data_IF_198004580881
#
_entry.id   IF_198004580881
#
_cell.length_a   1.000
_cell.length_b   1.000
_cell.length_c   1.000
_cell.angle_alpha   90.00
_cell.angle_beta   90.00
_cell.angle_gamma   90.00
#
_symmetry.space_group_name_H-M   'P 1'
#
loop_
_entity.id
_entity.type
_entity.pdbx_description
1 polymer ?
#
# COMPACT_ATOMS: atom_id res chain seq x y z
N UNK A 1 23.26 3.47 11.83
CA UNK A 1 22.73 2.67 10.97
C UNK A 1 22.27 3.65 10.33
N UNK A 2 22.13 3.65 8.56
CA UNK A 2 21.38 4.14 7.75
C UNK A 2 20.33 2.78 7.41
N UNK A 3 19.61 2.75 7.59
CA UNK A 3 18.27 2.04 6.91
C UNK A 3 18.27 1.48 6.09
N UNK A 4 18.62 0.93 5.40
CA UNK A 4 18.54 0.51 3.47
C UNK A 4 17.27 -0.35 2.97
N UNK A 5 16.21 0.81 2.77
CA UNK A 5 15.12 0.32 2.00
C UNK A 5 14.99 -0.76 0.76
N UNK A 6 15.70 -1.59 0.92
CA UNK A 6 15.38 -2.93 -0.11
C UNK A 6 13.71 -3.50 -0.47
N UNK A 7 14.17 -4.29 -1.07
CA UNK A 7 12.92 -5.15 -1.23
C UNK A 7 12.84 -6.08 -0.53
N UNK A 8 13.46 -6.89 0.48
CA UNK A 8 13.94 -7.06 1.40
C UNK A 8 12.91 -6.60 2.88
N UNK A 9 13.43 -5.03 2.77
CA UNK A 9 12.64 -4.81 4.07
C UNK A 9 11.26 -4.59 3.84
N UNK A 10 11.00 -3.89 2.52
CA UNK A 10 9.72 -3.82 2.12
C UNK A 10 8.66 -4.94 2.09
N UNK A 11 9.25 -5.98 2.21
CA UNK A 11 8.61 -7.31 2.07
C UNK A 11 8.29 -7.25 4.23
N UNK A 12 9.63 -7.26 4.55
CA UNK A 12 9.00 -6.94 6.14
C UNK A 12 7.78 -6.11 6.66
N UNK A 13 7.70 -4.75 5.82
CA UNK A 13 6.74 -3.98 5.98
C UNK A 13 5.57 -4.41 5.68
N UNK A 14 5.20 -5.08 4.22
CA UNK A 14 4.14 -6.17 3.96
C UNK A 14 3.65 -6.78 5.24
N UNK A 15 4.33 -7.66 5.66
CA UNK A 15 4.25 -9.07 6.47
C UNK A 15 3.71 -8.36 8.17
N UNK A 16 4.58 -7.04 8.68
CA UNK A 16 3.74 -6.47 9.95
C UNK A 16 2.81 -5.88 9.56
N UNK A 17 2.12 -4.94 8.17
CA UNK A 17 0.86 -4.86 8.02
C UNK A 17 -0.07 -5.98 8.07
N UNK A 18 -0.17 -6.71 7.16
CA UNK A 18 -1.01 -7.66 7.33
C UNK A 18 -1.23 -8.87 8.54
N UNK A 19 -0.29 -8.91 9.50
CA UNK A 19 -0.42 -9.43 10.33
C UNK A 19 -1.35 -8.61 11.35
N UNK A 20 -0.63 -7.39 11.51
CA UNK A 20 -1.31 -6.42 12.07
C UNK A 20 -2.88 -5.76 12.14
N UNK A 21 -2.84 -5.47 10.94
CA UNK A 21 -4.06 -4.92 10.18
C UNK A 21 -5.37 -6.03 9.71
N UNK A 22 -4.74 -6.96 8.46
CA UNK A 22 -5.37 -7.85 8.04
C UNK A 22 -5.26 -8.84 8.22
N UNK A 23 -5.01 -9.65 9.64
CA UNK A 23 -4.97 -10.95 10.13
C UNK A 23 -6.39 -11.65 9.64
N UNK A 24 -7.72 -10.75 9.45
CA UNK A 24 -8.74 -11.16 9.41
C UNK A 24 -8.81 -11.42 7.18
N UNK A 25 -8.39 -10.79 6.76
CA UNK A 25 -8.12 -11.04 5.48
C UNK A 25 -7.36 -12.45 5.00
N UNK A 26 -8.28 -13.47 4.20
CA UNK A 26 -7.22 -14.63 3.80
C UNK A 26 -6.67 -14.14 2.22
N UNK A 27 -5.21 -14.87 2.87
CA UNK A 27 -4.56 -14.73 1.63
C UNK A 27 -4.36 -16.02 0.51
N UNK A 28 -5.48 -16.07 -0.09
CA UNK A 28 -5.81 -16.81 -1.27
C UNK A 28 -5.43 -17.28 -2.48
N UNK A 29 -4.20 -16.06 -2.69
CA UNK A 29 -3.11 -15.97 -3.76
C UNK A 29 -1.40 -16.04 -3.43
N UNK A 30 -0.67 -15.89 -4.10
CA UNK A 30 0.58 -15.15 -3.43
C UNK A 30 0.63 -14.13 -4.06
N UNK A 31 0.77 -12.91 -2.55
CA UNK A 31 0.98 -11.57 -2.93
C UNK A 31 2.94 -11.45 -2.74
N UNK A 32 2.90 -10.26 -3.50
CA UNK A 32 4.11 -10.12 -3.97
C UNK A 32 4.70 -8.66 -3.53
N UNK A 33 5.56 -7.94 -3.40
CA UNK A 33 5.78 -6.70 -3.18
C UNK A 33 7.18 -6.24 -3.45
N UNK A 34 7.55 -5.35 -4.05
CA UNK A 34 8.77 -4.65 -4.61
C UNK A 34 8.81 -3.08 -4.83
N UNK A 35 9.90 -2.53 -4.47
CA UNK A 35 10.05 -1.25 -5.26
C UNK A 35 9.62 -1.57 -7.01
N UNK A 36 9.60 -0.49 -7.34
CA UNK A 36 9.05 0.25 -9.35
C UNK A 36 10.51 1.28 -9.90
N UNK A 37 9.79 1.43 -10.19
CA UNK A 37 10.94 2.70 -10.94
C UNK A 37 10.16 3.71 -9.89
N UNK A 38 11.33 4.90 -9.98
CA UNK A 38 10.72 6.49 -9.61
C UNK A 38 9.92 6.66 -9.91
N UNK A 39 8.62 7.16 -9.27
CA UNK A 39 7.60 7.81 -9.90
C UNK A 39 7.32 8.85 -8.65
N UNK A 40 7.01 10.05 -9.21
CA UNK A 40 6.37 11.06 -8.32
C UNK A 40 5.09 10.80 -7.46
N UNK A 41 4.21 11.13 -8.24
CA UNK A 41 2.67 11.09 -8.06
C UNK A 41 2.21 9.46 -7.74
N UNK A 42 2.58 8.41 -7.99
CA UNK A 42 2.15 7.23 -8.27
C UNK A 42 2.77 6.57 -7.31
N UNK A 43 2.80 6.62 -6.00
CA UNK A 43 3.06 6.09 -4.91
C UNK A 43 3.17 4.41 -4.38
N UNK A 44 2.10 4.15 -4.89
CA UNK A 44 1.72 2.70 -4.88
C UNK A 44 0.87 2.33 -5.95
N UNK A 45 0.93 0.58 -6.62
CA UNK A 45 0.03 0.27 -7.44
C UNK A 45 -0.43 -1.30 -6.92
N UNK A 46 -1.23 -1.83 -6.93
CA UNK A 46 -1.81 -3.46 -7.11
C UNK A 46 -2.09 -4.03 -8.62
N UNK A 47 -1.98 -5.29 -8.85
CA UNK A 47 -2.13 -5.93 -10.11
C UNK A 47 -2.59 -7.60 -10.01
N UNK A 48 -3.38 -7.85 -10.59
CA UNK A 48 -3.97 -9.71 -10.63
C UNK A 48 -2.53 -10.00 -12.05
N UNK A 49 -1.52 -11.05 -11.74
CA UNK A 49 -1.38 -11.68 -13.30
C UNK A 49 -2.42 -12.23 -13.58
N UNK A 50 -3.24 -12.43 -14.51
CA UNK A 50 -4.30 -13.57 -15.01
C UNK A 50 -3.52 -14.81 -15.42
N UNK A 51 -2.11 -14.69 -15.68
CA UNK A 51 -1.88 -16.15 -15.75
C UNK A 51 -1.12 -17.26 -14.37
N UNK A 52 -0.08 -16.25 -13.94
CA UNK A 52 0.21 -17.20 -12.51
C UNK A 52 -0.76 -16.81 -11.12
N UNK A 53 -1.81 -16.36 -11.68
CA UNK A 53 -3.17 -15.64 -10.43
C UNK A 53 -2.63 -15.12 -9.66
N UNK A 54 -0.95 -14.70 -9.62
CA UNK A 54 -0.69 -13.66 -8.14
C UNK A 54 -0.73 -12.68 -8.25
N UNK A 55 -1.15 -11.98 -7.22
CA UNK A 55 -0.80 -10.40 -7.05
C UNK A 55 0.18 -9.82 -6.70
N UNK A 56 0.68 -8.42 -7.62
CA UNK A 56 1.97 -7.83 -7.03
C UNK A 56 1.55 -6.30 -6.88
N UNK A 57 2.07 -6.25 -5.61
CA UNK A 57 2.23 -4.78 -5.37
C UNK A 57 3.53 -4.26 -5.34
N UNK A 58 3.56 -2.72 -6.48
CA UNK A 58 4.59 -1.89 -6.92
C UNK A 58 4.66 -0.97 -6.07
N UNK A 59 5.47 -0.42 -5.07
CA UNK A 59 6.00 0.62 -4.40
C UNK A 59 6.74 1.79 -5.26
N UNK A 60 6.60 2.92 -5.19
CA UNK A 60 7.30 3.89 -6.36
C UNK A 60 9.05 3.09 -5.92
N UNK A 61 9.93 3.35 -6.47
CA UNK A 61 11.36 3.72 -6.10
C UNK A 61 11.77 5.02 -5.33
N UNK A 62 10.97 6.42 -5.58
CA UNK A 62 10.99 7.05 -4.51
C UNK A 62 11.42 6.53 -2.73
N UNK A 63 10.38 5.93 -2.34
CA UNK A 63 10.24 5.66 -1.35
C UNK A 63 11.94 4.87 -0.61
N UNK A 64 12.73 4.57 -1.50
CA UNK A 64 13.96 3.95 -0.93
C UNK A 64 14.57 5.17 -0.09
N UNK A 65 14.45 6.11 -0.42
CA UNK A 65 15.04 7.77 0.07
C UNK A 65 13.99 7.55 1.97
N UNK A 66 15.75 7.34 2.59
CA UNK A 66 15.11 7.15 3.85
C UNK A 66 14.27 8.94 4.53
N UNK A 67 14.74 10.00 3.45
CA UNK A 67 13.82 11.10 4.02
C UNK A 67 12.42 11.08 4.55
N UNK A 68 11.84 10.42 3.39
CA UNK A 68 10.48 9.61 3.50
C UNK A 68 9.89 8.76 4.65
N UNK A 69 9.14 9.88 5.39
CA UNK A 69 8.31 8.85 6.30
C UNK A 69 7.93 7.75 6.07
N UNK A 70 8.38 6.98 7.43
CA UNK A 70 8.10 5.03 7.29
C UNK A 70 6.32 4.92 7.30
N UNK A 71 5.93 6.05 7.74
CA UNK A 71 4.12 5.99 7.95
C UNK A 71 3.48 5.75 6.56
N UNK A 72 4.29 7.48 5.76
CA UNK A 72 4.16 7.21 4.70
C UNK A 72 3.96 5.80 3.40
N UNK A 73 4.93 5.23 3.59
CA UNK A 73 5.30 4.08 3.43
C UNK A 73 4.07 2.68 3.35
N UNK A 74 4.21 2.76 4.94
CA UNK A 74 3.08 1.43 5.35
C UNK A 74 1.79 2.16 4.98
N UNK A 75 1.35 3.74 5.14
CA UNK A 75 0.07 3.88 4.79
C UNK A 75 -0.66 3.96 2.72
N UNK A 76 0.74 4.09 2.62
CA UNK A 76 0.80 2.84 1.12
C UNK A 76 0.21 1.50 0.62
N UNK A 77 1.15 1.32 1.41
CA UNK A 77 1.08 -0.62 1.90
C UNK A 77 -0.48 -0.58 1.77
N UNK A 78 -0.42 -0.12 3.04
CA UNK A 78 -1.80 -0.54 3.43
C UNK A 78 -2.89 -0.39 2.61
N UNK A 79 -3.01 0.82 1.70
CA UNK A 79 -4.23 1.50 0.94
C UNK A 79 -3.85 -0.42 -0.60
N UNK A 80 -2.76 -0.73 -0.96
CA UNK A 80 -2.51 -1.49 -2.02
C UNK A 80 -3.73 -2.32 -1.14
N UNK A 81 -2.65 -2.91 -0.17
CA UNK A 81 -3.91 -4.22 1.01
C UNK A 81 -5.33 -4.07 1.17
N UNK A 82 -5.83 -2.76 1.21
CA UNK A 82 -7.23 -2.66 1.21
C UNK A 82 -8.18 -3.08 -0.39
N UNK A 83 -7.43 -2.24 -1.33
CA UNK A 83 -7.44 -3.27 -2.56
C UNK A 83 -7.68 -4.35 -2.48
N UNK A 84 -6.76 -5.10 -2.38
CA UNK A 84 -6.53 -6.45 -2.38
C UNK A 84 -7.53 -7.10 -1.61
N UNK A 85 -7.99 -6.59 -0.32
CA UNK A 85 -9.25 -7.39 0.49
C UNK A 85 -10.56 -6.94 -0.06
N UNK A 86 -10.84 -5.99 -0.42
CA UNK A 86 -12.18 -5.51 -1.67
C UNK A 86 -12.58 -6.13 -2.40
N UNK A 87 -11.25 -7.21 -3.24
CA UNK A 87 -11.70 -7.70 -4.27
C UNK A 87 -10.99 -7.97 -5.28
N UNK A 88 -10.40 -6.30 -5.51
CA UNK A 88 -9.51 -5.74 -6.30
C UNK A 88 -8.42 -6.43 -6.26
N UNK A 89 -7.75 -6.38 -7.93
CA UNK A 89 -6.52 -7.12 -8.23
C UNK A 89 -6.17 -8.27 -6.94
N UNK A 90 -7.14 -9.45 -6.57
CA UNK A 90 -7.27 -10.17 -6.08
C UNK A 90 -8.08 -10.85 -6.44
N UNK A 91 -8.34 -12.65 -5.72
CA UNK A 91 -9.22 -13.36 -6.54
C UNK A 91 -10.56 -13.42 -5.36
N UNK A 92 -10.32 -12.63 -4.63
CA UNK A 92 -11.69 -11.98 -3.21
C UNK A 92 -12.71 -11.95 -4.38
N UNK A 93 -13.91 -12.42 -4.15
CA UNK A 93 -15.52 -11.26 -4.43
C UNK A 93 -15.26 -9.43 -4.45
N UNK A 94 -15.53 -8.89 -5.42
CA UNK A 94 -15.63 -7.49 -4.96
C UNK A 94 -16.77 -6.98 -4.30
N UNK A 95 -16.24 -6.39 -3.49
CA UNK A 95 -16.96 -5.37 -2.17
C UNK A 95 -17.95 -4.22 -2.66
N UNK A 96 -17.39 -3.68 -3.79
CA UNK A 96 -17.79 -2.55 -4.27
C UNK A 96 -17.54 -2.53 -5.92
N UNK A 97 -18.30 -1.73 -6.79
CA UNK A 97 -18.04 -1.51 -7.91
C UNK A 97 -16.98 -0.64 -8.72
N UNK A 98 -16.88 0.48 -7.68
CA UNK A 98 -15.44 1.14 -7.81
C UNK A 98 -14.69 0.91 -6.58
N UNK A 99 -13.44 0.73 -6.71
CA UNK A 99 -12.26 0.62 -5.54
C UNK A 99 -12.20 1.97 -4.94
N UNK A 100 -12.74 3.14 -5.26
CA UNK A 100 -12.40 3.88 -4.43
C UNK A 100 -13.59 5.35 -4.00
N UNK A 101 -15.12 4.04 -3.95
CA UNK A 101 -16.25 4.83 -4.05
C UNK A 101 -16.79 5.25 -3.08
N UNK A 102 -17.96 6.12 -2.20
CA UNK A 102 -17.62 6.75 -1.64
C UNK A 102 -16.60 6.35 -0.27
N UNK A 103 -15.14 6.75 -0.69
CA UNK A 103 -13.91 6.80 0.08
C UNK A 103 -14.01 5.05 0.98
N UNK A 104 -14.69 4.05 0.55
CA UNK A 104 -14.39 2.60 1.01
C UNK A 104 -13.25 2.28 1.50
N UNK A 105 -11.96 2.88 0.42
CA UNK A 105 -10.95 2.50 1.72
C UNK A 105 -10.17 3.45 2.65
N UNK A 106 -10.69 4.63 3.06
CA UNK A 106 -10.26 5.18 3.94
C UNK A 106 -10.91 4.73 4.94
N UNK A 107 -12.30 4.38 4.80
CA UNK A 107 -13.31 4.09 5.86
C UNK A 107 -12.88 2.95 6.46
N UNK A 108 -12.47 1.90 5.33
CA UNK A 108 -11.30 0.51 5.98
C UNK A 108 -10.47 0.44 6.47
N UNK A 109 -9.52 1.41 6.10
CA UNK A 109 -8.24 1.94 6.64
C UNK A 109 -8.89 2.05 8.22
N UNK A 110 -9.42 3.08 8.21
CA UNK A 110 -10.15 3.81 9.73
C UNK A 110 -10.35 2.53 10.51
N UNK A 111 -10.67 1.89 9.95
CA UNK A 111 -12.20 0.79 10.80
C UNK A 111 -11.07 -0.15 11.43
N UNK A 112 -9.93 -0.28 10.88
CA UNK A 112 -8.91 -1.09 10.80
C UNK A 112 -7.80 -0.66 11.81
N UNK A 113 -8.03 0.80 12.44
CA UNK A 113 -7.19 1.42 13.27
C UNK A 113 -6.45 2.39 12.64
N UNK A 114 -6.17 2.32 11.24
CA UNK A 114 -4.68 2.68 10.46
C UNK A 114 -5.02 4.58 10.28
N UNK A 115 -5.94 4.81 11.08
CA UNK A 115 -6.07 6.75 10.67
C UNK A 115 -5.14 7.01 11.24
N UNK A 116 -4.14 6.81 11.97
CA UNK A 116 -2.89 7.34 12.46
C UNK A 116 -1.91 7.50 10.89
N UNK A 117 -2.05 6.98 10.25
CA UNK A 117 -1.03 5.95 8.99
C UNK A 117 -1.59 7.14 7.86
N UNK A 118 -3.38 7.00 7.83
CA UNK A 118 -3.84 8.10 7.13
C UNK A 118 -3.52 9.76 7.23
N UNK A 119 -3.65 10.28 8.67
CA UNK A 119 -3.24 11.77 8.84
C UNK A 119 -1.30 11.66 8.60
N UNK A 120 -0.51 10.92 8.77
CA UNK A 120 1.20 10.83 8.22
C UNK A 120 1.07 11.37 6.58
N UNK A 121 0.46 9.96 5.97
CA UNK A 121 0.64 10.38 4.51
C UNK A 121 -0.27 11.59 4.51
N UNK A 122 -1.53 12.45 4.76
CA UNK A 122 -1.90 13.49 4.35
C UNK A 122 -1.16 14.65 4.39
N UNK A 123 -0.38 14.42 5.80
CA UNK A 123 0.06 15.53 6.11
C UNK A 123 1.54 16.01 5.44
N UNK A 124 2.51 15.02 5.10
CA UNK A 124 3.19 14.41 4.28
C UNK A 124 3.15 14.54 2.61
N UNK A 125 1.94 14.63 1.91
CA UNK A 125 1.63 14.79 0.69
C UNK A 125 1.67 16.24 0.68
N UNK A 126 0.84 17.04 1.45
CA UNK A 126 0.98 18.60 1.58
C UNK A 126 1.89 19.24 1.18
N UNK A 127 3.13 18.75 2.27
CA UNK A 127 4.06 19.48 1.76
C UNK A 127 5.18 18.86 0.52
N UNK A 128 5.08 17.36 0.83
CA UNK A 128 5.57 17.29 -0.70
C UNK A 128 5.40 18.03 -1.80
N UNK A 129 3.67 18.17 -2.28
CA UNK A 129 3.68 18.65 -3.27
C UNK A 129 3.63 20.73 -3.43
N UNK A 130 4.40 20.91 -2.50
CA UNK A 130 4.97 22.21 -2.58
C UNK A 130 6.52 22.27 -3.08
N UNK A 131 7.05 21.19 -3.28
CA UNK A 131 8.08 21.06 -3.68
C UNK A 131 8.14 21.13 -5.52
N UNK A 132 6.87 21.10 -5.88
CA UNK A 132 6.92 21.31 -7.46
C UNK A 132 5.61 21.88 -7.66
N UNK A 133 5.41 23.38 -6.92
CA UNK A 133 4.60 24.36 -7.00
C UNK A 133 5.50 25.50 -7.61
#
# INVERSE_FOLDING_TARGET
MKIQRDDIWLLSRLDYLWSRYFINTPQNNKVFIKFGRFAKFRLGSIKLDKKSKSSFITITGMFKNPKIPMAVIDCTIAHELTHYSHGFSSPHPKMHKYPHEGGVVKREMQSRGMGHLLKAYRDWIKEYRKEFR
#
